data_IF_005762303583
#
_entry.id   IF_005762303583
#
_cell.length_a   1.000
_cell.length_b   1.000
_cell.length_c   1.000
_cell.angle_alpha   90.00
_cell.angle_beta   90.00
_cell.angle_gamma   90.00
#
_symmetry.space_group_name_H-M   'P 1'
#
loop_
_entity.id
_entity.type
_entity.pdbx_description
1 polymer ?
#
# COMPACT_ATOMS: atom_id res chain seq x y z
N UNK A 1 -13.12 -24.60 -11.92
CA UNK A 1 -14.01 -24.25 -13.23
C UNK A 1 -13.84 -22.45 -12.36
N UNK A 2 -13.30 -21.18 -13.10
CA UNK A 2 -13.04 -20.00 -13.27
C UNK A 2 -12.61 -19.73 -12.11
N UNK A 3 -11.45 -20.46 -11.35
CA UNK A 3 -10.33 -20.01 -10.71
C UNK A 3 -9.74 -18.61 -11.06
N UNK A 4 -9.48 -17.73 -10.13
CA UNK A 4 -8.37 -16.96 -9.94
C UNK A 4 -7.02 -17.09 -10.40
N UNK A 5 -5.85 -16.38 -11.14
CA UNK A 5 -4.52 -16.17 -11.12
C UNK A 5 -4.23 -15.84 -10.36
N UNK A 6 -3.68 -16.64 -9.02
CA UNK A 6 -2.63 -16.38 -8.16
C UNK A 6 -1.32 -16.27 -8.01
N UNK A 7 -0.95 -15.96 -9.08
CA UNK A 7 0.90 -16.24 -9.32
C UNK A 7 1.00 -14.53 -8.67
N UNK A 8 1.90 -14.65 -7.84
CA UNK A 8 2.38 -13.13 -7.61
C UNK A 8 3.49 -12.37 -8.99
N UNK A 9 3.72 -11.42 -9.06
CA UNK A 9 4.75 -11.00 -9.68
C UNK A 9 6.25 -11.29 -9.19
N UNK A 10 7.14 -11.24 -9.84
CA UNK A 10 8.68 -11.01 -8.93
C UNK A 10 8.79 -10.03 -8.50
N UNK A 11 9.17 -10.20 -7.03
CA UNK A 11 10.25 -9.47 -6.01
C UNK A 11 11.46 -8.78 -6.32
N UNK A 12 11.49 -7.69 -5.98
CA UNK A 12 12.64 -7.53 -6.11
C UNK A 12 13.65 -6.70 -4.33
N UNK A 13 14.06 -7.05 -3.83
CA UNK A 13 13.95 -6.37 -2.18
C UNK A 13 14.77 -5.12 -2.61
N UNK A 14 15.64 -4.66 -3.56
CA UNK A 14 16.24 -3.65 -3.76
C UNK A 14 15.08 -2.32 -4.06
N UNK A 15 13.66 -3.04 -5.09
CA UNK A 15 12.95 -1.99 -5.26
C UNK A 15 11.44 -1.58 -4.42
N UNK A 16 11.77 -3.04 -3.28
CA UNK A 16 10.93 -2.69 -2.36
C UNK A 16 11.32 -1.27 -1.49
N UNK A 17 9.77 -0.85 -1.36
CA UNK A 17 9.38 0.32 0.08
C UNK A 17 10.33 -0.25 1.32
N UNK A 18 9.82 -0.91 2.16
CA UNK A 18 10.29 -1.44 3.06
C UNK A 18 11.86 -1.52 3.42
N UNK A 19 12.71 -2.14 2.62
CA UNK A 19 14.33 -2.45 2.87
C UNK A 19 14.77 -0.66 2.49
N UNK A 20 14.16 -0.70 1.26
CA UNK A 20 15.15 1.16 0.72
C UNK A 20 14.78 2.44 1.91
N UNK A 21 13.82 2.30 2.67
CA UNK A 21 13.34 3.17 3.54
C UNK A 21 13.89 2.69 5.00
N UNK A 22 14.51 2.12 5.03
CA UNK A 22 14.93 0.72 6.32
C UNK A 22 13.87 1.33 7.52
N UNK A 23 12.52 0.99 6.64
CA UNK A 23 11.59 1.07 7.84
C UNK A 23 11.28 0.16 9.32
N UNK A 24 11.54 1.14 10.41
CA UNK A 24 11.79 0.22 11.36
C UNK A 24 10.74 -1.01 11.75
N UNK A 25 10.91 -2.03 12.07
CA UNK A 25 10.31 -3.79 12.02
C UNK A 25 8.59 -3.46 12.57
N UNK A 26 8.32 -2.49 13.97
CA UNK A 26 6.92 -2.33 14.18
C UNK A 26 6.28 -1.72 12.83
N UNK A 27 6.67 -0.96 12.52
CA UNK A 27 5.73 -0.22 11.04
C UNK A 27 5.99 -1.23 10.09
N UNK A 28 6.96 -2.43 9.80
CA UNK A 28 6.94 -2.84 9.19
C UNK A 28 5.64 -4.28 8.65
N UNK A 29 5.80 -4.69 9.74
CA UNK A 29 4.89 -5.58 10.46
C UNK A 29 3.59 -4.92 10.00
N UNK A 30 3.69 -3.88 10.29
CA UNK A 30 1.88 -3.03 10.39
C UNK A 30 1.64 -3.09 9.20
N UNK A 31 2.47 -2.49 7.99
CA UNK A 31 2.47 -2.40 6.72
C UNK A 31 2.23 -3.39 5.80
N UNK A 32 2.52 -4.58 6.73
CA UNK A 32 2.98 -5.70 5.82
C UNK A 32 1.43 -6.50 6.01
N UNK A 33 0.86 -6.75 7.18
CA UNK A 33 -0.53 -7.15 7.25
C UNK A 33 -1.51 -6.41 7.21
N UNK A 34 -1.60 -4.82 7.37
CA UNK A 34 -2.40 -3.91 6.58
C UNK A 34 -2.50 -3.95 5.13
N UNK A 35 -1.77 -3.97 4.51
CA UNK A 35 -0.94 -3.65 3.34
C UNK A 35 -1.12 -4.06 2.09
N UNK A 36 0.12 -5.21 2.29
CA UNK A 36 0.88 -5.59 1.38
C UNK A 36 -0.10 -6.90 0.54
N UNK A 37 -0.75 -7.04 1.22
CA UNK A 37 -1.91 -8.23 0.45
C UNK A 37 -2.33 -7.67 -1.25
N UNK A 38 -2.71 -6.73 -0.91
CA UNK A 38 -3.35 -5.71 -2.13
C UNK A 38 -2.05 -4.74 -2.47
N UNK A 39 -1.19 -4.53 -2.00
CA UNK A 39 -0.23 -3.18 -2.35
C UNK A 39 1.32 -3.74 -2.27
N UNK A 40 1.36 -5.16 -2.73
CA UNK A 40 2.69 -5.86 -3.32
C UNK A 40 2.32 -6.55 -3.83
N UNK A 41 3.51 -7.37 -4.64
CA UNK A 41 3.77 -8.32 -5.37
C UNK A 41 4.41 -9.59 -4.11
N UNK A 42 3.33 -9.72 -3.26
CA UNK A 42 3.62 -10.92 -1.90
C UNK A 42 2.37 -10.95 -1.31
N UNK A 43 1.46 -11.06 -1.94
CA UNK A 43 -0.05 -11.47 -1.80
C UNK A 43 -0.06 -12.95 -1.11
N UNK A 44 -0.82 -13.25 -0.16
CA UNK A 44 -0.61 -14.15 0.37
C UNK A 44 -2.13 -14.31 0.66
N UNK A 45 -2.72 -15.21 -0.72
CA UNK A 45 -3.86 -15.91 -0.97
C UNK A 45 -4.47 -16.57 -0.21
N UNK A 46 -5.45 -16.10 0.59
CA UNK A 46 -6.50 -16.45 1.51
C UNK A 46 -7.29 -17.89 1.17
N UNK A 47 -7.79 -18.65 1.91
CA UNK A 47 -8.48 -20.15 1.49
C UNK A 47 -10.19 -19.66 0.42
N UNK A 48 -10.61 -18.57 0.30
CA UNK A 48 -11.69 -18.21 0.16
C UNK A 48 -11.55 -17.53 -1.09
N UNK A 49 -10.15 -16.95 -1.83
CA UNK A 49 -9.84 -17.17 -3.27
C UNK A 49 -10.39 -18.25 -4.30
N UNK A 50 -10.51 -19.13 -3.41
CA UNK A 50 -10.85 -20.57 -4.05
C UNK A 50 -12.60 -20.59 -4.64
N UNK A 51 -13.04 -19.77 -3.31
CA UNK A 51 -14.51 -19.66 -3.27
C UNK A 51 -14.93 -18.65 -4.15
N UNK A 52 -15.50 -18.64 -5.08
CA UNK A 52 -16.73 -17.91 -6.16
C UNK A 52 -17.49 -17.34 -5.44
N UNK A 53 -18.18 -16.03 -5.99
CA UNK A 53 -17.74 -15.19 -6.56
C UNK A 53 -16.26 -13.99 -5.44
N UNK A 54 -16.16 -14.38 -4.35
CA UNK A 54 -15.27 -13.52 -3.52
C UNK A 54 -13.74 -13.68 -3.84
N UNK A 55 -13.15 -14.94 -5.07
CA UNK A 55 -12.18 -15.11 -5.16
C UNK A 55 -11.96 -14.33 -6.14
N UNK A 56 -13.06 -13.66 -7.16
CA UNK A 56 -12.79 -12.46 -8.19
C UNK A 56 -12.86 -11.37 -7.58
N UNK A 57 -13.54 -10.69 -6.69
CA UNK A 57 -13.80 -9.83 -6.05
C UNK A 57 -12.45 -9.52 -5.43
N UNK A 58 -11.30 -10.21 -4.36
CA UNK A 58 -10.13 -10.21 -3.93
C UNK A 58 -9.53 -9.86 -4.87
N UNK A 59 -8.92 -10.43 -6.06
CA UNK A 59 -8.58 -10.18 -7.73
C UNK A 59 -8.57 -8.96 -7.95
N UNK A 60 -9.90 -8.47 -8.27
CA UNK A 60 -9.52 -7.36 -8.46
C UNK A 60 -9.18 -6.52 -7.86
N UNK A 61 -9.23 -6.29 -6.17
CA UNK A 61 -8.87 -5.48 -5.46
C UNK A 61 -7.56 -5.72 -5.36
N UNK A 62 -7.25 -6.78 -5.54
CA UNK A 62 -5.53 -6.87 -5.88
C UNK A 62 -4.97 -6.08 -6.54
N UNK A 63 -5.08 -6.33 -7.89
CA UNK A 63 -5.35 -5.39 -9.31
C UNK A 63 -5.40 -4.08 -9.04
N UNK A 64 -6.40 -3.85 -8.36
CA UNK A 64 -6.56 -2.36 -8.32
C UNK A 64 -5.43 -1.97 -7.55
N UNK A 65 -5.19 -2.22 -6.34
CA UNK A 65 -4.13 -2.20 -5.35
C UNK A 65 -2.54 -2.07 -5.96
N UNK A 66 -2.61 -2.95 -6.84
CA UNK A 66 -0.85 -2.45 -7.27
C UNK A 66 -0.92 -1.67 -8.17
N UNK A 67 -2.23 -1.12 -8.84
CA UNK A 67 -2.20 -0.02 -9.73
C UNK A 67 -2.16 0.89 -8.95
N UNK A 68 -2.23 1.04 -7.76
CA UNK A 68 -2.39 2.22 -7.46
C UNK A 68 -1.55 2.61 -6.35
N UNK A 69 -0.81 1.70 -5.33
CA UNK A 69 0.11 1.66 -5.26
C UNK A 69 1.14 0.27 -4.80
N UNK A 70 2.00 0.09 -5.64
CA UNK A 70 2.79 -1.35 -5.13
C UNK A 70 4.11 -0.87 -4.65
N UNK A 71 4.16 -1.69 -3.47
CA UNK A 71 5.35 -1.37 -2.64
C UNK A 71 6.61 -2.41 -2.80
N UNK A 72 6.11 -3.34 -3.47
CA UNK A 72 6.82 -3.90 -3.96
C UNK A 72 8.24 -3.44 -5.36
N UNK A 73 7.30 -2.25 -6.02
CA UNK A 73 8.38 -1.60 -6.87
C UNK A 73 8.47 -0.12 -6.94
N UNK A 74 8.15 0.14 -5.72
CA UNK A 74 8.32 1.44 -5.21
C UNK A 74 9.75 2.51 -5.88
N UNK A 75 10.77 1.84 -5.41
CA UNK A 75 12.01 2.46 -6.46
C UNK A 75 11.60 2.56 -7.47
N UNK A 76 10.41 2.24 -8.52
CA UNK A 76 9.94 2.65 -9.97
C UNK A 76 9.56 3.79 -10.24
N UNK A 77 9.22 4.31 -9.13
CA UNK A 77 8.43 5.53 -9.20
C UNK A 77 8.73 6.72 -9.13
N UNK A 78 9.18 7.87 -10.36
CA UNK A 78 9.40 9.25 -10.25
C UNK A 78 9.43 9.46 -8.60
N UNK A 79 10.28 10.34 -8.21
CA UNK A 79 9.98 10.92 -6.96
C UNK A 79 9.25 11.91 -6.76
N UNK A 80 8.56 12.22 -7.60
CA UNK A 80 7.23 13.33 -7.28
C UNK A 80 6.17 12.13 -7.25
N UNK A 81 6.27 11.00 -8.18
CA UNK A 81 4.65 10.52 -8.11
C UNK A 81 5.36 9.58 -6.89
N UNK A 82 6.05 9.35 -6.08
CA UNK A 82 6.48 8.53 -4.68
C UNK A 82 5.90 9.43 -3.68
N UNK A 83 6.15 10.75 -4.30
CA UNK A 83 5.73 11.81 -2.95
C UNK A 83 4.16 11.82 -2.76
N UNK A 84 3.40 11.72 -4.27
CA UNK A 84 2.08 11.74 -4.47
C UNK A 84 1.28 10.25 -3.50
N UNK A 85 2.20 9.43 -4.02
CA UNK A 85 1.44 8.00 -3.25
C UNK A 85 1.56 8.38 -1.81
N UNK A 86 2.64 8.34 -1.47
CA UNK A 86 2.82 8.51 0.05
C UNK A 86 1.48 9.37 0.40
N UNK A 87 1.47 10.55 0.10
CA UNK A 87 0.44 11.52 0.05
C UNK A 87 -1.07 10.91 0.16
N UNK A 88 -1.11 10.27 -1.12
CA UNK A 88 -2.63 9.71 -1.04
C UNK A 88 -3.06 8.65 -0.03
N UNK A 89 -1.92 7.62 0.36
CA UNK A 89 -1.70 6.50 1.28
C UNK A 89 -2.09 6.96 2.29
N UNK A 90 -1.33 8.18 3.12
CA UNK A 90 -1.41 8.86 4.39
C UNK A 90 -2.81 9.06 5.04
N UNK A 91 -3.94 9.74 3.42
CA UNK A 91 -5.15 10.06 3.61
C UNK A 91 -5.81 9.30 3.98
N UNK A 92 -5.91 8.11 3.01
CA UNK A 92 -6.89 7.09 2.78
C UNK A 92 -6.31 6.11 4.26
N UNK A 93 -5.63 6.03 4.62
CA UNK A 93 -5.41 5.38 6.19
C UNK A 93 -6.19 6.59 7.06
N UNK A 94 -5.80 7.94 7.22
CA UNK A 94 -6.50 8.70 8.15
C UNK A 94 -7.87 8.91 7.91
N UNK A 95 -8.30 8.84 6.91
CA UNK A 95 -9.64 8.83 6.28
C UNK A 95 -10.80 7.84 7.33
N UNK A 96 -10.12 6.65 7.07
CA UNK A 96 -10.20 5.55 7.34
C UNK A 96 -10.97 4.25 6.19
N UNK A 97 -10.59 4.91 5.03
CA UNK A 97 -10.69 3.95 4.44
C UNK A 97 -9.99 3.02 4.15
N UNK A 98 -8.67 3.06 4.29
CA UNK A 98 -7.87 2.04 3.89
C UNK A 98 -7.04 1.63 5.75
N UNK A 99 -6.88 0.26 5.91
CA UNK A 99 -7.48 -1.25 4.84
C UNK A 99 -8.96 -1.07 4.97
N UNK A 100 -9.26 -1.54 3.06
CA UNK A 100 -10.45 -1.67 2.87
C UNK A 100 -11.35 -2.43 4.46
N UNK A 101 -12.78 -1.74 4.39
CA UNK A 101 -13.51 -2.80 5.47
C UNK A 101 -14.04 -4.31 5.14
N UNK A 102 -14.29 -4.55 4.15
CA UNK A 102 -14.43 -5.86 3.47
C UNK A 102 -13.22 -6.77 3.45
N UNK A 103 -12.04 -6.15 3.31
CA UNK A 103 -11.33 -7.16 3.72
C UNK A 103 -10.48 -7.07 5.34
N UNK A 104 -10.68 -6.29 5.70
CA UNK A 104 -11.30 -6.73 7.91
C UNK A 104 -12.01 -7.44 8.00
N UNK A 105 -13.14 -7.83 7.03
CA UNK A 105 -14.00 -8.76 8.15
C UNK A 105 -13.30 -10.39 7.87
N UNK A 106 -12.50 -10.15 7.01
CA UNK A 106 -11.55 -12.18 6.94
C UNK A 106 -10.42 -11.85 7.53
N UNK A 107 -9.75 -10.75 8.10
CA UNK A 107 -8.56 -10.23 8.29
C UNK A 107 -8.11 -9.32 9.03
N UNK A 108 -8.43 -9.80 10.73
CA UNK A 108 -8.86 -8.95 11.88
C UNK A 108 -7.35 -8.36 12.25
N UNK A 109 -6.32 -9.00 12.05
CA UNK A 109 -5.37 -8.53 12.34
C UNK A 109 -4.28 -7.75 11.68
N UNK A 110 -5.53 -7.30 10.44
CA UNK A 110 -5.05 -6.25 9.50
C UNK A 110 -5.70 -4.56 10.30
N UNK A 111 -6.35 -4.77 11.48
CA UNK A 111 -7.29 -3.56 12.10
C UNK A 111 -6.06 -2.48 12.66
N UNK A 112 -5.81 -1.62 12.30
CA UNK A 112 -5.58 -0.92 12.53
C UNK A 112 -5.99 0.59 14.36
N UNK A 113 -5.46 0.25 15.14
CA UNK A 113 -6.42 1.03 16.36
C UNK A 113 -5.95 2.22 15.89
N UNK A 114 -6.43 3.30 16.59
CA UNK A 114 -6.19 4.83 16.85
C UNK A 114 -4.77 5.03 16.72
N UNK A 115 -4.07 4.93 17.50
CA UNK A 115 -2.50 5.26 18.06
C UNK A 115 -1.55 4.60 16.46
N UNK A 116 -2.03 3.14 16.10
CA UNK A 116 -1.22 2.36 15.17
C UNK A 116 -1.93 3.47 13.76
N UNK A 117 -2.69 3.85 13.84
CA UNK A 117 -3.06 4.39 12.26
C UNK A 117 -2.62 5.99 12.63
N UNK A 118 -2.43 6.36 13.50
CA UNK A 118 -1.90 7.59 13.57
C UNK A 118 0.14 7.35 13.69
N UNK A 119 0.44 6.75 14.14
CA UNK A 119 1.79 6.00 13.45
C UNK A 119 2.32 6.23 12.05
N UNK A 120 1.01 5.70 11.55
CA UNK A 120 1.83 4.95 9.81
C UNK A 120 1.62 6.40 9.06
N UNK A 121 0.50 7.13 9.60
CA UNK A 121 0.26 8.61 8.74
C UNK A 121 1.25 9.14 8.86
N UNK A 122 1.99 9.12 10.25
CA UNK A 122 2.93 10.28 10.45
C UNK A 122 3.94 9.90 9.94
N UNK A 123 4.25 8.33 10.04
CA UNK A 123 5.20 7.68 8.94
C UNK A 123 5.59 7.66 7.48
N UNK A 124 4.34 7.81 6.96
CA UNK A 124 4.27 8.36 5.69
C UNK A 124 4.33 9.29 4.79
N UNK A 125 3.99 10.42 5.67
CA UNK A 125 3.67 11.45 5.69
C UNK A 125 5.19 12.40 6.05
N UNK A 126 5.90 11.32 6.87
CA UNK A 126 7.49 11.81 6.68
C UNK A 126 8.57 11.04 5.84
N UNK A 127 8.10 10.24 4.89
CA UNK A 127 8.57 9.71 3.74
C UNK A 127 8.23 10.45 2.97
N UNK A 128 7.30 11.16 2.55
CA UNK A 128 6.99 11.70 1.52
C UNK A 128 8.03 13.31 2.03
N UNK A 129 8.09 13.93 2.64
CA UNK A 129 8.13 15.41 3.14
C UNK A 129 10.24 15.21 3.32
N UNK A 130 10.46 13.76 3.32
CA UNK A 130 12.05 13.34 3.16
C UNK A 130 12.25 13.52 1.63
N UNK A 131 11.23 12.73 0.89
CA UNK A 131 10.90 12.45 -0.37
C UNK A 131 11.03 13.71 -1.34
N UNK A 132 10.52 14.72 -1.07
CA UNK A 132 10.19 15.94 -1.24
C UNK A 132 11.68 17.00 -0.95
N UNK A 133 11.48 16.53 0.19
CA UNK A 133 13.49 17.47 0.34
C UNK A 133 14.85 17.33 -0.42
N UNK A 134 14.57 16.14 -0.40
CA UNK A 134 16.13 15.16 -1.44
C UNK A 134 15.73 15.50 -3.10
N UNK A 135 14.80 15.69 -3.33
CA UNK A 135 14.18 16.06 -4.45
C UNK A 135 13.62 17.39 -4.94
N UNK A 136 13.78 18.50 -4.14
CA UNK A 136 13.40 19.60 -4.78
C UNK A 136 12.20 20.08 -5.18
N UNK A 137 11.00 18.99 -4.54
CA UNK A 137 9.62 19.46 -4.60
C UNK A 137 9.12 20.04 -3.86
N UNK A 138 7.80 20.98 -4.39
CA UNK A 138 7.41 21.87 -3.47
C UNK A 138 5.80 21.06 -3.51
N UNK A 139 5.20 21.70 -2.40
CA UNK A 139 3.90 21.36 -1.99
C UNK A 139 2.91 21.31 -3.33
N UNK A 140 3.03 22.60 -3.86
CA UNK A 140 1.95 22.92 -5.11
C UNK A 140 1.94 21.96 -6.45
N UNK A 141 3.49 21.38 -6.61
CA UNK A 141 3.53 20.09 -7.31
C UNK A 141 2.60 18.71 -7.03
N UNK A 142 2.17 18.64 -5.55
CA UNK A 142 1.83 17.53 -5.24
C UNK A 142 -0.19 17.81 -5.63
N UNK A 143 -0.48 18.98 -5.90
CA UNK A 143 -1.57 19.43 -6.11
C UNK A 143 -2.19 18.73 -6.98
N UNK A 144 -3.20 18.08 -7.22
CA UNK A 144 -3.66 17.68 -8.35
C UNK A 144 -4.11 18.87 -9.93
N UNK A 145 -3.64 18.35 -10.80
CA UNK A 145 -3.92 19.40 -12.26
C UNK A 145 -4.97 20.14 -11.93
N UNK A 146 -5.22 21.37 -11.67
CA UNK A 146 -7.10 21.86 -12.06
C UNK A 146 -6.58 21.57 -13.78
N UNK A 147 -7.89 20.73 -14.32
CA UNK A 147 -8.35 20.27 -15.90
C UNK A 147 -8.77 21.87 -16.30
#
# INVERSE_FOLDING_TARGET
FFRIDKTNPPVDKKMDFLPIKKTPENLSKMIKSACYDCHSNETVYPWYANVQPFGWFLKDHIDEGRRELNFSTFATYEPLRQAKKLNKAAKEVKEGEMPLESYLLMHKEAKLNQEQKELLVTYLLTMKDITMMQNGISEEELKPKQK
#
